data_IF_566267432849
#
_entry.id   IF_566267432849
#
_cell.length_a   1.000
_cell.length_b   1.000
_cell.length_c   1.000
_cell.angle_alpha   90.00
_cell.angle_beta   90.00
_cell.angle_gamma   90.00
#
_symmetry.space_group_name_H-M   'P 1'
#
loop_
_entity.id
_entity.type
_entity.pdbx_description
1 polymer ?
#
# COMPACT_ATOMS: atom_id res chain seq x y z
N UNK A 1 -26.56 -14.66 -18.75
CA UNK A 1 -25.78 -14.73 -17.25
C UNK A 1 -26.80 -13.45 -16.41
N UNK A 2 -27.13 -13.93 -15.31
CA UNK A 2 -28.06 -13.09 -14.45
C UNK A 2 -26.78 -11.97 -13.64
N UNK A 3 -27.77 -11.03 -13.91
CA UNK A 3 -27.38 -9.81 -13.13
C UNK A 3 -27.21 -9.82 -11.80
N UNK A 4 -28.20 -10.94 -10.57
CA UNK A 4 -27.85 -11.07 -9.53
C UNK A 4 -26.84 -12.10 -9.53
N UNK A 5 -25.43 -12.77 -9.90
CA UNK A 5 -24.67 -13.20 -9.71
C UNK A 5 -23.48 -12.59 -10.32
N UNK A 6 -23.46 -11.36 -11.30
CA UNK A 6 -22.28 -10.52 -10.85
C UNK A 6 -22.43 -9.57 -10.21
N UNK A 7 -23.46 -8.89 -9.70
CA UNK A 7 -23.47 -8.40 -8.65
C UNK A 7 -22.68 -8.95 -6.91
N UNK A 8 -23.22 -10.07 -6.75
CA UNK A 8 -22.34 -10.71 -5.64
C UNK A 8 -20.89 -11.15 -6.32
N UNK A 9 -20.72 -11.31 -7.56
CA UNK A 9 -19.18 -12.08 -8.00
C UNK A 9 -18.17 -10.54 -7.81
N UNK A 10 -18.59 -9.38 -8.36
CA UNK A 10 -17.86 -8.69 -8.78
C UNK A 10 -17.31 -7.95 -6.69
N UNK A 11 -17.92 -8.10 -5.92
CA UNK A 11 -18.07 -7.47 -4.71
C UNK A 11 -16.95 -8.69 -4.07
N UNK A 12 -17.20 -9.94 -4.48
CA UNK A 12 -16.08 -10.79 -3.69
C UNK A 12 -14.74 -10.68 -4.66
N UNK A 13 -14.90 -10.78 -5.73
CA UNK A 13 -13.71 -10.80 -6.29
C UNK A 13 -12.91 -9.67 -5.80
N UNK A 14 -13.29 -8.60 -5.90
CA UNK A 14 -12.61 -7.33 -5.10
C UNK A 14 -12.18 -7.53 -3.83
N UNK A 15 -12.82 -8.16 -3.06
CA UNK A 15 -12.28 -8.39 -1.53
C UNK A 15 -11.73 -9.66 -1.31
N UNK A 16 -11.26 -10.64 -2.58
CA UNK A 16 -10.45 -11.49 -2.36
C UNK A 16 -9.10 -10.94 -2.91
N UNK A 17 -9.05 -9.74 -3.96
CA UNK A 17 -7.79 -9.16 -4.67
C UNK A 17 -7.18 -8.96 -3.31
N UNK A 18 -7.79 -7.34 -2.65
CA UNK A 18 -7.20 -6.97 -1.44
C UNK A 18 -7.67 -7.65 -0.38
N UNK A 19 -7.95 -9.12 0.18
CA UNK A 19 -7.06 -9.38 0.81
C UNK A 19 -6.09 -10.43 0.47
N UNK A 20 -5.99 -10.54 -0.81
CA UNK A 20 -4.44 -10.89 -0.89
C UNK A 20 -3.39 -10.11 -0.96
N UNK A 21 -3.73 -8.69 -1.51
CA UNK A 21 -2.86 -8.03 -1.27
C UNK A 21 -2.22 -7.47 -0.05
N UNK A 22 -3.20 -7.46 1.04
CA UNK A 22 -3.04 -7.18 2.22
C UNK A 22 -2.18 -8.10 3.01
N UNK A 23 -2.31 -9.27 2.84
CA UNK A 23 -1.77 -10.60 3.10
C UNK A 23 -0.36 -10.50 2.46
N UNK A 24 0.15 -10.21 1.96
CA UNK A 24 1.33 -10.20 0.75
C UNK A 24 1.87 -9.31 1.58
N UNK A 25 1.29 -8.19 1.94
CA UNK A 25 1.75 -7.01 2.52
C UNK A 25 2.90 -7.14 3.99
N UNK A 26 1.98 -8.15 4.75
CA UNK A 26 1.70 -8.30 5.73
C UNK A 26 2.98 -9.78 6.19
N UNK A 27 2.93 -10.51 5.47
CA UNK A 27 3.62 -11.86 5.20
C UNK A 27 4.75 -11.65 4.18
N UNK A 28 4.95 -10.81 3.55
CA UNK A 28 6.57 -10.80 2.61
C UNK A 28 6.81 -9.64 3.19
N UNK A 29 6.55 -8.44 3.25
CA UNK A 29 7.26 -7.41 4.06
C UNK A 29 8.13 -7.21 2.46
N UNK A 30 8.46 -7.57 1.38
CA UNK A 30 9.22 -7.85 0.46
C UNK A 30 9.28 -6.10 -0.52
N UNK A 31 8.23 -5.02 -0.22
CA UNK A 31 8.15 -4.10 -1.36
C UNK A 31 9.01 -3.26 -0.70
N UNK A 32 9.35 -2.16 -1.17
CA UNK A 32 10.25 -1.17 -1.25
C UNK A 32 9.32 0.59 -0.35
N UNK A 33 8.28 0.67 -1.10
CA UNK A 33 7.42 1.38 -0.64
C UNK A 33 5.95 0.61 -0.66
N UNK A 34 5.10 1.65 0.49
CA UNK A 34 3.74 1.21 0.68
C UNK A 34 2.35 2.16 0.23
N UNK A 35 1.38 2.02 -0.11
CA UNK A 35 0.34 3.08 -0.30
C UNK A 35 -0.40 2.54 0.92
N UNK A 36 -0.46 3.73 1.49
CA UNK A 36 -2.27 3.90 2.72
C UNK A 36 -3.02 4.56 1.73
N UNK A 37 -4.40 3.79 2.48
CA UNK A 37 -5.42 4.35 1.33
C UNK A 37 -6.15 4.93 2.80
N UNK A 38 -7.07 6.15 3.09
CA UNK A 38 -7.36 6.68 3.77
C UNK A 38 -6.55 6.89 5.29
N UNK A 39 -5.47 7.44 4.92
CA UNK A 39 -4.56 7.28 6.11
C UNK A 39 -5.36 7.87 7.81
N UNK A 40 -4.96 7.72 8.35
CA UNK A 40 -5.30 8.10 10.19
C UNK A 40 -4.45 9.34 10.20
N UNK A 41 -5.25 10.03 11.20
CA UNK A 41 -4.65 11.17 11.91
C UNK A 41 -3.38 10.86 12.77
N UNK A 42 -3.66 10.05 13.42
CA UNK A 42 -2.49 9.41 14.15
C UNK A 42 -1.17 8.77 13.00
N UNK A 43 -1.92 8.46 11.99
CA UNK A 43 -0.17 8.05 10.85
C UNK A 43 0.45 8.90 10.69
N UNK A 44 -0.32 10.20 10.40
CA UNK A 44 0.54 11.67 10.46
C UNK A 44 1.71 12.04 11.56
N UNK A 45 0.59 11.94 13.10
CA UNK A 45 1.59 11.94 13.53
C UNK A 45 2.96 11.72 14.38
N UNK A 46 2.63 10.49 14.25
CA UNK A 46 3.57 9.05 14.05
C UNK A 46 3.92 8.48 12.90
N UNK A 47 4.35 8.87 12.65
CA UNK A 47 5.10 8.18 11.30
C UNK A 47 6.96 7.40 11.56
N UNK A 48 6.78 6.07 11.63
CA UNK A 48 8.02 5.54 11.71
C UNK A 48 9.20 5.93 11.11
N UNK A 49 10.17 6.11 12.35
CA UNK A 49 11.59 7.10 11.95
C UNK A 49 11.79 5.63 10.51
N UNK A 50 12.80 7.11 9.83
CA UNK A 50 13.24 6.66 8.35
C UNK A 50 12.28 6.46 7.33
N UNK A 51 10.88 7.47 7.72
CA UNK A 51 10.12 7.02 6.80
C UNK A 51 10.01 8.29 5.23
N UNK A 52 9.99 7.92 4.00
CA UNK A 52 9.97 9.01 3.47
C UNK A 52 8.46 8.75 2.52
N UNK A 53 7.81 10.29 3.00
CA UNK A 53 6.55 10.71 1.63
C UNK A 53 7.08 10.89 -0.07
N UNK A 54 6.49 9.73 -0.48
CA UNK A 54 6.95 9.47 -2.04
C UNK A 54 6.03 10.37 -2.72
N UNK A 55 4.45 10.28 -1.96
CA UNK A 55 3.88 10.97 -2.77
C UNK A 55 2.27 10.99 -1.56
N UNK A 56 1.61 12.29 -1.78
CA UNK A 56 0.12 12.21 -1.06
C UNK A 56 -1.28 12.64 -2.12
N UNK A 57 -1.88 12.22 -1.43
CA UNK A 57 -3.30 12.57 -1.87
C UNK A 57 -3.90 12.86 -0.78
N UNK A 58 -5.32 13.46 -1.65
CA UNK A 58 -6.85 13.84 -0.13
C UNK A 58 -6.57 11.92 0.65
N UNK A 59 -6.84 10.98 0.04
CA UNK A 59 -7.08 10.11 0.14
C UNK A 59 -6.32 8.62 -0.03
N UNK A 60 -4.74 9.02 0.08
CA UNK A 60 -3.89 7.92 0.12
C UNK A 60 -2.50 8.68 0.74
N UNK A 61 -1.39 8.22 0.95
CA UNK A 61 -0.46 8.63 0.91
C UNK A 61 0.71 7.28 1.04
N UNK A 62 2.04 7.57 -0.08
CA UNK A 62 2.86 6.82 -0.15
C UNK A 62 3.92 6.88 0.91
N UNK A 63 4.34 5.69 0.84
CA UNK A 63 5.21 6.06 1.79
C UNK A 63 6.63 5.25 1.60
N UNK A 64 8.08 5.36 1.53
CA UNK A 64 8.74 4.30 1.26
C UNK A 64 9.72 4.20 2.69
N UNK A 65 10.77 3.03 3.05
CA UNK A 65 11.36 2.57 4.03
C UNK A 65 12.39 1.41 4.02
N UNK A 66 13.47 1.72 4.03
CA UNK A 66 14.84 0.28 3.56
C UNK A 66 14.68 -0.48 5.29
N UNK A 67 13.57 -0.02 6.41
CA UNK A 67 13.24 -0.80 7.46
C UNK A 67 12.26 -2.26 7.34
N UNK A 68 13.39 -3.36 7.60
CA UNK A 68 12.42 -4.82 7.24
C UNK A 68 10.97 -4.12 8.81
N UNK A 69 9.73 -5.08 7.92
CA UNK A 69 8.54 -5.07 9.13
C UNK A 69 7.66 -3.73 8.29
N UNK A 70 8.08 -3.22 7.47
CA UNK A 70 7.98 -1.59 7.04
C UNK A 70 6.42 -1.63 7.33
N UNK A 71 5.86 -2.74 6.67
CA UNK A 71 3.91 -2.64 6.46
C UNK A 71 3.33 -2.76 8.24
N UNK A 72 3.58 -3.42 8.90
CA UNK A 72 3.75 -3.80 9.93
C UNK A 72 3.50 -3.00 11.51
N UNK A 73 5.04 -1.84 11.06
CA UNK A 73 4.52 -0.37 11.96
C UNK A 73 4.07 0.77 11.29
N UNK A 74 3.28 0.14 9.88
CA UNK A 74 2.80 1.60 9.55
C UNK A 74 1.53 0.69 9.52
N UNK A 75 0.97 -0.36 10.08
CA UNK A 75 -0.33 -0.64 11.02
C UNK A 75 -0.45 -0.38 12.12
N UNK A 76 0.95 -0.40 12.99
CA UNK A 76 1.20 -0.10 14.33
C UNK A 76 0.72 1.25 14.57
N UNK A 77 1.12 1.98 13.96
CA UNK A 77 0.92 3.89 13.68
C UNK A 77 -0.49 4.21 13.44
N UNK A 78 -1.52 2.75 12.74
CA UNK A 78 -2.73 3.53 12.37
C UNK A 78 -3.12 3.74 10.93
N UNK A 79 -2.36 3.06 10.58
CA UNK A 79 -3.00 2.52 8.94
C UNK A 79 -3.82 1.57 8.67
N UNK A 80 -4.80 2.24 7.84
CA UNK A 80 -6.00 1.35 7.98
C UNK A 80 -5.50 -0.27 6.75
N UNK A 81 -5.57 0.52 5.76
CA UNK A 81 -4.87 -0.46 4.40
C UNK A 81 -4.04 -0.31 3.63
N UNK A 82 -2.60 -1.38 3.77
CA UNK A 82 -1.38 -1.08 3.84
C UNK A 82 -1.39 -1.49 2.25
N UNK A 83 -1.04 -1.37 0.78
CA UNK A 83 -1.27 -2.04 -0.08
C UNK A 83 0.25 -1.93 -0.79
N UNK A 84 0.73 -3.07 -1.31
CA UNK A 84 2.24 -3.17 -1.60
C UNK A 84 2.65 -2.18 -2.93
N UNK A 85 3.21 -1.03 -2.41
CA UNK A 85 3.99 0.01 -4.03
C UNK A 85 5.20 -0.37 -4.61
N UNK A 86 5.02 -1.09 -5.74
CA UNK A 86 6.22 -1.50 -5.83
C UNK A 86 6.69 -0.74 -7.08
N UNK A 87 7.00 0.55 -7.25
CA UNK A 87 7.73 1.04 -8.16
C UNK A 87 9.51 1.69 -7.19
N UNK A 88 9.94 0.67 -7.40
CA UNK A 88 11.89 1.53 -7.50
C UNK A 88 12.23 2.77 -7.97
N UNK A 89 11.74 3.88 -7.43
CA UNK A 89 11.66 5.03 -8.18
C UNK A 89 13.07 5.49 -9.11
N UNK A 90 13.15 4.52 -10.14
CA UNK A 90 14.36 4.93 -11.37
C UNK A 90 14.00 4.04 -12.44
N UNK A 91 13.18 4.28 -13.40
CA UNK A 91 13.26 3.54 -14.92
C UNK A 91 14.26 4.49 -15.07
N UNK A 92 15.17 3.63 -15.23
CA UNK A 92 16.79 4.01 -15.92
C UNK A 92 16.34 4.68 -16.96
N UNK A 93 16.62 5.43 -17.07
CA UNK A 93 15.90 6.77 -18.54
C UNK A 93 17.08 5.92 -19.50
N UNK A 94 17.07 5.56 -20.79
CA UNK A 94 17.51 5.38 -21.50
C UNK A 94 18.16 6.21 -22.21
N UNK A 95 20.05 6.40 -21.80
CA UNK A 95 21.02 7.43 -21.85
C UNK A 95 20.46 7.62 -23.59
N UNK A 96 20.25 9.01 -23.45
CA UNK A 96 20.04 9.24 -25.44
C UNK A 96 21.51 9.17 -25.43
N UNK A 97 21.87 8.59 -26.61
CA UNK A 97 22.85 8.08 -27.66
C UNK A 97 22.61 10.02 -28.75
#
# INVERSE_FOLDING_TARGET
MTIRSAALALPLLFLGWISVLLAVAVLTDEAPAYVVVFPGKDLLLDLPEGTAILAASRYSITLASGSEGFARALYGSGARIVLPAGLPGCLPLPRGQ
#
